data_IF_351701485201
#
_entry.id   IF_351701485201
#
_cell.length_a   1.000
_cell.length_b   1.000
_cell.length_c   1.000
_cell.angle_alpha   90.00
_cell.angle_beta   90.00
_cell.angle_gamma   90.00
#
_symmetry.space_group_name_H-M   'P 1'
#
loop_
_entity.id
_entity.type
_entity.pdbx_description
1 polymer ?
#
# COMPACT_ATOMS: atom_id res chain seq x y z
N UNK A 1 4.42 -3.17 4.87
CA UNK A 1 3.95 -3.93 5.40
C UNK A 1 2.78 -4.78 5.59
N UNK A 2 2.58 -6.12 5.23
CA UNK A 2 0.81 -6.48 5.42
C UNK A 2 1.03 -7.40 6.85
N UNK A 3 0.24 -7.18 7.73
CA UNK A 3 -0.01 -8.00 9.14
C UNK A 3 -0.53 -8.96 8.68
N UNK A 4 0.23 -10.54 8.84
CA UNK A 4 -1.14 -11.46 8.65
C UNK A 4 -1.29 -12.99 9.39
N UNK A 5 -0.88 -12.12 10.75
CA UNK A 5 -0.48 -13.19 12.02
C UNK A 5 0.10 -14.17 12.21
N UNK A 6 -0.06 -15.27 12.75
CA UNK A 6 0.67 -16.04 12.48
C UNK A 6 0.58 -17.08 11.74
N UNK A 7 -0.43 -17.03 10.70
CA UNK A 7 -0.99 -18.06 9.26
C UNK A 7 0.36 -18.80 9.06
N UNK A 8 1.95 -18.30 9.07
CA UNK A 8 2.80 -19.34 8.34
C UNK A 8 3.59 -20.15 9.75
N UNK A 9 2.68 -20.15 10.60
CA UNK A 9 3.44 -21.45 11.61
C UNK A 9 4.58 -20.40 12.89
N UNK A 10 4.63 -20.60 13.59
CA UNK A 10 5.66 -20.26 14.55
C UNK A 10 5.32 -19.80 16.01
N UNK A 11 3.87 -20.19 16.08
CA UNK A 11 3.74 -20.03 17.53
C UNK A 11 4.56 -20.36 19.12
N UNK A 12 5.73 -21.19 18.94
CA UNK A 12 6.84 -21.66 19.59
C UNK A 12 7.67 -20.57 19.15
N UNK A 13 7.99 -19.56 18.55
CA UNK A 13 8.96 -18.81 18.30
C UNK A 13 8.79 -17.70 19.22
N UNK A 14 10.19 -16.70 19.51
CA UNK A 14 9.74 -15.80 20.79
C UNK A 14 9.30 -14.25 19.73
N UNK A 15 9.65 -14.62 18.60
CA UNK A 15 9.63 -13.30 17.47
C UNK A 15 9.02 -13.80 16.59
N UNK A 16 7.92 -14.22 16.18
CA UNK A 16 7.63 -15.22 14.74
C UNK A 16 7.42 -14.03 13.60
N UNK A 17 7.75 -15.04 12.29
CA UNK A 17 7.25 -13.68 10.74
C UNK A 17 5.81 -13.92 11.10
N UNK A 18 5.24 -12.15 11.34
CA UNK A 18 4.05 -11.94 11.07
C UNK A 18 3.22 -11.11 10.30
N UNK A 19 4.81 -10.34 9.79
CA UNK A 19 4.62 -9.08 8.41
C UNK A 19 5.23 -9.89 7.29
N UNK A 20 4.24 -9.20 6.01
CA UNK A 20 5.10 -9.76 4.57
C UNK A 20 5.62 -8.34 4.38
N UNK A 21 6.49 -7.90 3.47
CA UNK A 21 7.12 -6.91 2.83
C UNK A 21 7.54 -7.32 1.67
N UNK A 22 7.92 -6.30 0.79
CA UNK A 22 8.59 -6.30 -0.59
C UNK A 22 9.70 -5.24 -0.48
N UNK A 23 10.79 -6.41 -0.74
CA UNK A 23 12.08 -5.39 -1.06
C UNK A 23 13.01 -5.75 -2.09
N UNK A 24 13.73 -4.63 -2.28
CA UNK A 24 14.68 -4.98 -4.05
C UNK A 24 15.50 -6.04 -3.49
N UNK A 25 16.11 -6.43 -2.90
CA UNK A 25 17.20 -7.37 -2.90
C UNK A 25 16.69 -8.72 -2.65
N UNK A 26 15.94 -8.98 -1.52
CA UNK A 26 15.05 -10.22 -1.13
C UNK A 26 13.58 -10.87 -1.84
N UNK A 27 13.34 -9.56 -2.36
CA UNK A 27 11.78 -9.75 -2.74
C UNK A 27 10.80 -9.78 -1.94
N UNK A 28 9.53 -10.50 -2.35
CA UNK A 28 8.63 -10.85 -1.07
C UNK A 28 9.11 -11.69 0.18
N UNK A 29 8.99 -11.12 1.31
CA UNK A 29 9.35 -11.84 2.42
C UNK A 29 8.70 -11.90 3.98
N UNK A 30 8.96 -12.50 4.41
CA UNK A 30 8.06 -12.68 5.88
C UNK A 30 8.97 -11.85 6.94
N UNK A 31 8.71 -11.36 7.42
CA UNK A 31 9.90 -10.75 8.64
C UNK A 31 8.79 -10.24 10.11
N UNK A 32 9.55 -10.56 10.98
CA UNK A 32 8.78 -10.10 12.33
C UNK A 32 8.73 -9.33 12.96
N UNK A 33 8.22 -8.66 13.90
CA UNK A 33 7.20 -7.43 14.14
C UNK A 33 8.47 -6.76 14.72
N UNK A 34 9.52 -7.72 15.71
CA UNK A 34 10.65 -6.53 15.32
C UNK A 34 11.32 -5.93 15.04
N UNK A 35 11.10 -6.55 13.76
CA UNK A 35 12.13 -5.67 12.27
C UNK A 35 11.90 -4.17 12.20
N UNK A 36 10.52 -3.98 12.91
CA UNK A 36 10.27 -2.21 13.04
C UNK A 36 10.39 -2.29 14.24
N UNK A 37 11.56 -2.58 14.84
CA UNK A 37 11.38 -1.91 16.39
C UNK A 37 12.33 -0.52 15.95
N UNK A 38 12.14 0.41 16.50
CA UNK A 38 12.29 1.86 16.51
C UNK A 38 12.01 2.96 15.03
N UNK A 39 11.09 2.22 14.22
CA UNK A 39 10.92 2.69 12.83
C UNK A 39 9.78 3.52 13.39
N UNK A 40 9.15 4.94 12.98
CA UNK A 40 8.21 5.57 13.07
C UNK A 40 7.07 4.55 11.90
N UNK A 41 6.09 3.94 12.45
CA UNK A 41 5.34 3.09 11.89
C UNK A 41 3.92 3.74 12.25
N UNK A 42 3.28 3.97 11.61
CA UNK A 42 1.39 3.66 11.22
C UNK A 42 0.58 2.58 10.97
N UNK A 43 -0.23 2.00 11.62
CA UNK A 43 -1.37 0.97 11.25
C UNK A 43 -2.43 1.76 11.05
N UNK A 44 -2.53 1.04 9.58
CA UNK A 44 -3.94 1.49 8.56
C UNK A 44 -4.64 -0.12 8.90
N UNK A 45 -5.71 0.28 9.38
CA UNK A 45 -6.79 -0.94 9.37
C UNK A 45 -7.46 -1.03 8.43
N UNK A 46 -7.71 -2.05 7.59
CA UNK A 46 -9.24 -1.81 6.18
C UNK A 46 -10.02 -1.45 7.51
N UNK A 47 -11.44 -0.90 7.10
CA UNK A 47 -12.89 -0.93 7.36
C UNK A 47 -13.95 -1.51 6.71
N UNK A 48 -15.14 -2.25 6.91
CA UNK A 48 -15.89 -2.98 6.13
C UNK A 48 -15.63 -4.67 5.88
N UNK A 49 -14.10 -4.79 5.91
CA UNK A 49 -14.03 -6.44 5.40
C UNK A 49 -14.25 -7.26 6.14
N UNK A 50 -15.33 -8.26 5.17
CA UNK A 50 -15.74 -9.41 5.84
C UNK A 50 -14.16 -10.34 6.42
N UNK A 51 -14.63 -11.43 7.26
CA UNK A 51 -13.75 -12.40 7.86
C UNK A 51 -13.23 -13.17 6.85
N UNK A 52 -14.08 -13.66 5.69
CA UNK A 52 -13.50 -14.41 4.38
C UNK A 52 -12.96 -13.50 3.84
N UNK A 53 -13.56 -12.08 3.56
CA UNK A 53 -12.15 -11.43 2.16
C UNK A 53 -11.07 -11.35 2.89
N UNK A 54 -10.78 -10.77 4.04
CA UNK A 54 -9.26 -10.67 5.51
C UNK A 54 -8.87 -12.27 5.12
N UNK A 55 -9.38 -12.60 5.09
CA UNK A 55 -8.33 -14.42 4.60
C UNK A 55 -8.04 -13.88 3.82
N UNK A 56 -8.90 -13.59 2.62
CA UNK A 56 -8.45 -13.67 1.54
C UNK A 56 -7.25 -13.05 0.54
N UNK A 57 -7.13 -11.75 1.49
CA UNK A 57 -5.97 -10.67 1.35
C UNK A 57 -5.21 -11.43 1.97
N UNK A 58 -5.26 -11.65 2.85
CA UNK A 58 -3.58 -12.47 3.63
C UNK A 58 -3.69 -13.79 2.63
N UNK A 59 -3.96 -14.12 2.03
CA UNK A 59 -3.77 -15.41 1.35
C UNK A 59 -2.74 -15.16 -0.24
N UNK A 60 -3.88 -13.99 -0.47
CA UNK A 60 -2.80 -13.40 -1.74
C UNK A 60 -1.81 -12.87 -1.21
N UNK A 61 -1.37 -12.15 0.09
CA UNK A 61 -0.08 -11.68 0.33
C UNK A 61 0.80 -12.90 0.36
N UNK A 62 0.37 -14.31 1.25
CA UNK A 62 1.21 -15.17 1.40
C UNK A 62 1.48 -15.78 0.42
N UNK A 63 0.63 -16.05 -0.88
CA UNK A 63 1.31 -17.08 -1.70
C UNK A 63 2.46 -16.00 -2.56
N UNK A 64 2.39 -15.14 -2.17
CA UNK A 64 3.83 -13.89 -2.92
C UNK A 64 5.04 -14.10 -2.34
N UNK A 65 5.22 -15.08 -1.12
CA UNK A 65 6.26 -14.89 -0.48
C UNK A 65 7.32 -15.92 -1.62
N UNK A 66 8.66 -15.56 -1.21
CA UNK A 66 10.05 -15.91 -2.16
C UNK A 66 9.53 -15.36 -3.99
N UNK A 67 8.47 -14.34 -4.07
CA UNK A 67 8.62 -14.20 -5.59
C UNK A 67 9.52 -12.86 -5.22
N UNK A 68 10.49 -12.85 -6.28
CA UNK A 68 11.53 -11.90 -6.62
C UNK A 68 10.71 -11.06 -8.05
N UNK A 69 11.34 -9.58 -7.61
CA UNK A 69 10.71 -8.67 -8.56
C UNK A 69 11.61 -8.83 -9.50
N UNK A 70 10.98 -8.53 -10.77
CA UNK A 70 12.20 -7.98 -12.24
C UNK A 70 12.57 -6.89 -12.19
N UNK A 71 13.50 -6.42 -11.35
CA UNK A 71 13.91 -5.51 -11.34
C UNK A 71 13.92 -4.49 -12.66
N UNK A 72 14.43 -4.67 -13.57
CA UNK A 72 14.50 -4.49 -14.85
C UNK A 72 12.85 -3.65 -15.16
N UNK A 73 11.62 -4.40 -15.28
CA UNK A 73 10.30 -3.82 -15.26
C UNK A 73 10.28 -3.05 -14.51
N UNK A 74 11.14 -2.46 -13.23
CA UNK A 74 10.55 -1.56 -12.51
C UNK A 74 11.56 -0.57 -12.50
N UNK A 75 12.78 -0.61 -13.16
CA UNK A 75 13.35 0.17 -13.97
C UNK A 75 13.24 0.98 -14.84
N UNK A 76 12.25 0.05 -15.86
CA UNK A 76 11.71 0.77 -17.03
C UNK A 76 10.29 1.08 -17.22
N UNK A 77 9.68 0.59 -16.07
CA UNK A 77 8.87 1.57 -15.37
C UNK A 77 8.74 2.84 -14.58
N UNK A 78 9.92 2.96 -13.73
CA UNK A 78 10.42 4.56 -13.54
C UNK A 78 10.59 5.27 -14.63
N UNK A 79 11.63 4.43 -15.58
CA UNK A 79 12.32 5.77 -16.76
C UNK A 79 11.09 5.97 -17.08
N UNK A 80 9.79 5.10 -17.51
CA UNK A 80 8.40 5.17 -18.04
C UNK A 80 7.99 6.73 -17.67
N UNK A 81 7.92 6.67 -16.29
CA UNK A 81 6.92 8.03 -15.86
C UNK A 81 8.18 9.10 -15.25
N UNK A 82 9.24 8.48 -15.23
CA UNK A 82 10.17 9.73 -14.98
C UNK A 82 11.27 9.78 -16.69
N UNK A 83 10.40 10.47 -17.56
CA UNK A 83 11.01 10.82 -19.21
C UNK A 83 12.38 11.99 -18.37
N UNK A 84 13.35 11.09 -19.33
CA UNK A 84 14.96 11.77 -19.32
C UNK A 84 14.89 13.00 -19.38
N UNK A 85 13.92 14.07 -19.86
CA UNK A 85 13.37 15.42 -19.67
C UNK A 85 13.25 16.02 -18.52
N UNK A 86 13.31 15.42 -17.44
CA UNK A 86 13.68 15.47 -16.13
C UNK A 86 15.08 16.47 -15.93
N UNK A 87 16.15 16.08 -17.12
CA UNK A 87 17.29 16.35 -16.60
C UNK A 87 17.39 17.98 -16.89
N UNK A 88 16.37 18.80 -17.13
CA UNK A 88 16.57 19.68 -17.46
C UNK A 88 16.01 20.40 -16.19
N UNK A 89 14.96 19.98 -15.32
CA UNK A 89 14.61 20.46 -14.12
C UNK A 89 15.05 21.29 -13.49
N UNK A 90 15.33 21.99 -12.83
CA UNK A 90 16.13 23.12 -12.28
C UNK A 90 16.36 22.67 -10.89
N UNK A 91 17.01 22.37 -9.98
CA UNK A 91 17.47 21.50 -8.69
C UNK A 91 16.63 21.25 -7.26
N UNK A 92 15.86 23.28 -7.56
CA UNK A 92 14.66 23.37 -6.71
C UNK A 92 13.31 22.51 -7.26
N UNK A 93 13.26 22.19 -8.03
CA UNK A 93 11.84 21.34 -8.25
C UNK A 93 11.97 19.64 -7.93
N UNK A 94 13.37 19.36 -8.55
CA UNK A 94 13.86 17.85 -7.97
C UNK A 94 13.47 17.92 -6.91
N UNK A 95 13.80 19.01 -5.68
CA UNK A 95 13.13 18.77 -4.01
C UNK A 95 11.82 18.53 -3.69
N UNK A 96 11.27 19.17 -5.12
CA UNK A 96 9.91 19.47 -4.84
C UNK A 96 9.17 17.93 -5.11
N UNK A 97 9.80 17.48 -6.57
CA UNK A 97 8.90 15.91 -6.66
C UNK A 97 9.72 14.89 -6.06
N UNK A 98 10.96 15.15 -5.27
CA UNK A 98 10.99 14.73 -4.29
C UNK A 98 10.27 14.06 -3.10
N UNK A 99 9.88 15.37 -2.64
CA UNK A 99 8.91 15.82 -1.86
C UNK A 99 6.96 15.03 -2.31
N UNK A 100 7.06 15.16 -3.38
CA UNK A 100 5.79 14.60 -3.64
C UNK A 100 5.57 13.14 -4.08
N UNK A 101 6.66 12.38 -4.69
CA UNK A 101 6.84 10.87 -4.38
C UNK A 101 8.04 10.45 -4.01
N UNK A 102 7.84 9.84 -2.64
CA UNK A 102 8.79 9.17 -2.25
C UNK A 102 9.78 7.99 -3.30
N UNK A 103 10.79 8.82 -3.16
CA UNK A 103 11.75 8.71 -4.81
C UNK A 103 12.33 7.59 -4.37
N UNK A 104 11.72 6.16 -3.34
CA UNK A 104 12.67 4.60 -2.95
C UNK A 104 11.29 3.74 -3.61
N UNK A 105 12.17 3.03 -4.98
CA UNK A 105 11.39 2.19 -5.89
C UNK A 105 10.78 0.96 -4.80
N UNK A 106 11.54 0.97 -3.34
CA UNK A 106 11.20 -0.13 -2.62
C UNK A 106 9.88 0.42 -2.07
N UNK A 107 9.51 1.37 -1.96
CA UNK A 107 8.45 1.74 -1.68
C UNK A 107 6.86 1.63 -2.25
N UNK A 108 7.47 1.61 -3.71
CA UNK A 108 6.29 1.34 -4.77
C UNK A 108 6.18 -0.38 -5.05
N UNK A 109 6.82 -0.84 -5.00
CA UNK A 109 7.29 -2.52 -4.97
C UNK A 109 6.21 -2.85 -3.74
N UNK A 110 6.31 -2.39 -2.16
CA UNK A 110 5.95 -2.87 -1.25
C UNK A 110 3.97 -2.24 -1.10
N UNK A 111 3.80 -1.29 -1.96
CA UNK A 111 2.89 -0.85 -1.77
C UNK A 111 1.79 -1.34 -2.61
N UNK A 112 2.72 -1.53 -4.41
CA UNK A 112 1.81 -2.83 -5.19
C UNK A 112 1.46 -3.83 -4.50
N UNK A 113 2.31 -4.78 -3.59
CA UNK A 113 1.98 -6.06 -3.12
C UNK A 113 0.67 -5.65 -2.55
N UNK A 114 0.76 -4.64 -1.50
CA UNK A 114 -0.47 -4.64 -0.41
C UNK A 114 -1.57 -4.66 -1.77
N UNK A 115 -1.32 -3.62 -2.64
CA UNK A 115 -2.42 -3.20 -3.06
C UNK A 115 -3.63 -4.66 -4.10
N UNK A 116 -2.28 -4.99 -4.24
CA UNK A 116 -2.37 -6.47 -5.21
C UNK A 116 -3.52 -7.46 -4.35
N UNK A 117 -2.94 -7.63 -3.02
CA UNK A 117 -3.29 -8.30 -2.45
C UNK A 117 -4.99 -7.94 -1.96
N UNK A 118 -5.43 -6.37 -1.68
CA UNK A 118 -6.55 -6.28 -1.32
C UNK A 118 -7.38 -6.10 -2.57
N UNK A 119 -7.17 -6.00 -3.99
CA UNK A 119 -7.45 -6.11 -5.30
C UNK A 119 -8.30 -7.45 -5.50
N UNK A 120 -7.38 -8.35 -5.04
CA UNK A 120 -8.09 -9.78 -5.20
C UNK A 120 -9.41 -9.82 -4.48
N UNK A 121 -9.57 -9.10 -3.42
CA UNK A 121 -11.67 -8.97 -3.22
C UNK A 121 -12.07 -7.52 -3.52
N UNK A 122 -11.44 -7.02 -4.85
CA UNK A 122 -12.05 -5.97 -5.32
C UNK A 122 -12.20 -4.52 -4.10
N UNK A 123 -11.70 -4.57 -2.87
CA UNK A 123 -11.32 -3.69 -2.31
C UNK A 123 -10.88 -2.44 -2.54
N UNK A 124 -11.78 -1.58 -2.13
CA UNK A 124 -11.00 0.38 -2.50
C UNK A 124 -10.31 0.55 -1.93
N UNK A 125 -9.01 0.72 -2.35
CA UNK A 125 -8.22 1.42 -1.79
C UNK A 125 -8.42 3.43 -1.56
N UNK A 126 -8.06 3.70 -2.45
CA UNK A 126 -8.56 5.09 -2.89
C UNK A 126 -8.79 5.03 -4.29
N UNK A 127 -10.07 4.74 -4.64
CA UNK A 127 -10.99 4.93 -6.03
C UNK A 127 -10.87 6.31 -6.27
N UNK A 128 -10.70 6.98 -7.72
CA UNK A 128 -11.43 7.75 -8.35
C UNK A 128 -12.79 8.15 -8.52
N UNK A 129 -12.97 8.94 -8.21
CA UNK A 129 -14.00 9.41 -7.95
C UNK A 129 -14.62 9.78 -9.35
N UNK A 130 -15.90 9.56 -10.17
CA UNK A 130 -16.33 10.33 -11.34
C UNK A 130 -18.28 10.62 -10.85
N UNK A 131 -18.01 11.26 -10.87
CA UNK A 131 -19.29 12.24 -10.55
C UNK A 131 -20.01 12.19 -12.25
N UNK A 132 -20.97 11.73 -12.36
CA UNK A 132 -22.06 11.15 -13.54
C UNK A 132 -23.61 12.18 -13.66
N UNK A 133 -23.62 13.32 -13.49
CA UNK A 133 -25.35 13.82 -13.63
C UNK A 133 -26.13 12.80 -14.90
N UNK A 134 -26.97 12.32 -13.95
CA UNK A 134 -28.03 11.31 -14.86
C UNK A 134 -29.19 12.08 -15.00
N UNK A 135 -29.21 12.65 -15.98
CA UNK A 135 -30.46 13.70 -16.28
C UNK A 135 -31.54 12.57 -16.27
N UNK A 136 -31.67 11.44 -16.13
CA UNK A 136 -32.37 10.72 -16.70
C UNK A 136 -33.71 9.78 -15.64
N UNK A 137 -33.46 10.54 -14.83
CA UNK A 137 -34.57 9.92 -13.76
C UNK A 137 -35.05 10.96 -12.29
N UNK A 138 -33.93 12.06 -11.96
CA UNK A 138 -34.18 12.99 -11.22
C UNK A 138 -33.46 14.33 -11.84
N UNK A 139 -33.69 15.57 -11.52
CA UNK A 139 -32.74 16.92 -12.00
C UNK A 139 -32.10 17.27 -10.92
N UNK A 140 -31.22 16.31 -9.88
CA UNK A 140 -30.41 16.44 -8.76
C UNK A 140 -29.75 15.28 -7.88
N UNK A 141 -29.75 14.11 -9.33
CA UNK A 141 -29.45 12.98 -8.84
C UNK A 141 -27.88 12.77 -9.55
N UNK A 142 -27.17 13.29 -8.51
CA UNK A 142 -25.80 12.73 -8.83
C UNK A 142 -25.24 11.25 -8.16
N UNK A 143 -24.51 10.77 -9.54
CA UNK A 143 -24.45 9.25 -9.37
C UNK A 143 -22.66 9.58 -9.10
N UNK A 144 -22.15 8.99 -8.03
CA UNK A 144 -20.71 9.04 -7.84
C UNK A 144 -20.22 7.24 -8.27
N UNK A 145 -19.45 7.00 -9.30
CA UNK A 145 -18.83 5.83 -9.52
C UNK A 145 -17.67 5.92 -9.01
N UNK A 146 -17.54 4.46 -8.06
CA UNK A 146 -15.71 4.63 -7.68
C UNK A 146 -15.04 3.86 -8.80
N UNK A 147 -14.15 4.10 -9.24
CA UNK A 147 -13.12 3.22 -10.29
C UNK A 147 -12.04 3.09 -10.13
N UNK A 148 -12.03 1.77 -9.30
CA UNK A 148 -10.50 1.15 -8.80
C UNK A 148 -9.33 1.35 -9.48
N UNK A 149 -8.13 1.63 -9.03
CA UNK A 149 -7.36 2.50 -9.37
C UNK A 149 -6.14 1.27 -9.58
N UNK A 150 -5.47 0.89 -10.66
CA UNK A 150 -4.42 0.17 -10.70
C UNK A 150 -3.12 -0.26 -9.76
N UNK A 151 -3.61 -1.49 -9.28
CA UNK A 151 -2.40 -1.67 -8.16
C UNK A 151 -1.20 -0.72 -8.20
N UNK A 152 -0.38 -1.03 -9.19
CA UNK A 152 0.91 -0.44 -9.34
C UNK A 152 0.99 1.31 -9.19
N UNK A 153 -0.37 1.83 -9.32
CA UNK A 153 -0.52 3.81 -8.84
C UNK A 153 -0.30 3.81 -7.28
N UNK A 154 -0.49 3.11 -6.47
CA UNK A 154 -0.77 3.16 -5.33
C UNK A 154 0.79 3.21 -4.78
N UNK A 155 0.79 4.37 -3.71
CA UNK A 155 1.93 4.82 -2.96
C UNK A 155 1.51 4.13 -0.95
N UNK A 156 3.00 4.18 -0.40
CA UNK A 156 2.16 4.33 1.05
C UNK A 156 1.20 5.30 1.92
N UNK A 157 1.43 6.49 1.33
CA UNK A 157 0.29 7.60 1.41
C UNK A 157 -1.26 7.56 1.03
N UNK A 158 -1.65 6.63 -0.01
CA UNK A 158 -2.43 6.23 -0.30
C UNK A 158 -3.37 5.33 0.69
N UNK A 159 -2.98 4.48 1.59
CA UNK A 159 -3.40 3.64 2.29
C UNK A 159 -3.40 4.92 3.68
N UNK A 160 -2.69 5.76 3.91
CA UNK A 160 -2.80 6.63 5.10
C UNK A 160 -3.96 7.98 4.93
N UNK A 161 -4.08 8.24 3.71
CA UNK A 161 -5.08 9.13 3.65
C UNK A 161 -6.77 8.47 3.12
N UNK A 162 -6.42 7.24 2.78
CA UNK A 162 -7.99 6.64 2.82
C UNK A 162 -8.98 6.84 3.27
N UNK A 163 -10.10 6.91 2.37
CA UNK A 163 -11.34 6.52 3.77
C UNK A 163 -11.76 5.23 4.05
N UNK A 164 -11.42 4.23 3.33
CA UNK A 164 -11.80 3.05 3.31
C UNK A 164 -10.67 2.36 4.56
N UNK A 165 -9.15 3.26 5.54
CA UNK A 165 -8.54 2.48 6.64
C UNK A 165 -8.98 3.59 7.24
N UNK A 166 -8.50 2.69 8.66
CA UNK A 166 -8.32 3.71 10.27
C UNK A 166 -7.32 3.92 10.60
N UNK A 167 -7.16 4.71 10.73
CA UNK A 167 -5.45 4.96 11.32
C UNK A 167 -5.63 5.28 12.71
N UNK A 168 -4.83 4.03 13.09
CA UNK A 168 -4.81 2.90 14.87
C UNK A 168 -3.84 4.14 15.46
N UNK A 169 -4.80 4.57 16.22
CA UNK A 169 -3.96 5.64 17.54
C UNK A 169 -2.79 5.12 18.62
N UNK A 170 -1.75 5.28 18.55
CA UNK A 170 -1.62 4.38 20.03
C UNK A 170 -1.91 5.28 21.71
N UNK A 171 -1.90 4.43 22.15
CA UNK A 171 -2.54 4.90 23.51
C UNK A 171 -1.73 5.33 24.30
N UNK A 172 -1.78 6.46 24.73
CA UNK A 172 -0.54 7.22 25.55
C UNK A 172 -0.69 6.82 26.83
N UNK A 173 -0.08 5.82 27.29
CA UNK A 173 0.06 5.54 29.00
C UNK A 173 0.30 6.29 29.50
N UNK A 174 1.71 7.33 29.47
CA UNK A 174 2.03 7.78 30.49
C UNK A 174 2.33 9.67 29.43
N UNK A 175 2.18 10.26 30.11
CA UNK A 175 2.31 11.55 29.75
C UNK A 175 3.57 12.39 28.97
N UNK A 176 3.88 13.41 27.96
CA UNK A 176 5.23 13.69 27.55
C UNK A 176 6.16 13.93 28.71
N UNK A 177 7.19 13.45 28.71
CA UNK A 177 8.27 13.92 29.25
C UNK A 177 9.03 15.16 28.40
#
# INVERSE_FOLDING_TARGET
AIYIGNILGGEYRSDPPVLIEADLEHGVVAVPLSHYRGLHTRICRPVGLTDADLQRVISSAASRIGHTYDLKNVFDLARYLFPITAIFVPMRWRRRMIALGSGEPSQAICSTLIAQAFQSVHYPILPSVEHKLDSSECDECDKEILHIRHHSLFTPRDFDISPFFEIVKPVIVHGFD
#
